data_IF_794959741261
#
_entry.id   IF_794959741261
#
_cell.length_a   1.000
_cell.length_b   1.000
_cell.length_c   1.000
_cell.angle_alpha   90.00
_cell.angle_beta   90.00
_cell.angle_gamma   90.00
#
_symmetry.space_group_name_H-M   'P 1'
#
loop_
_entity.id
_entity.type
_entity.pdbx_description
1 polymer ?
#
# COMPACT_ATOMS: atom_id res chain seq x y z
N UNK A 1 20.20 -13.12 -26.31
CA UNK A 1 20.20 -14.21 -27.42
C UNK A 1 20.30 -12.65 -28.61
N UNK A 2 19.27 -12.14 -28.88
CA UNK A 2 19.91 -10.93 -29.84
C UNK A 2 20.93 -9.40 -29.72
N UNK A 3 20.83 -9.75 -28.32
CA UNK A 3 21.93 -8.57 -27.45
C UNK A 3 23.03 -9.38 -27.25
N UNK A 4 23.19 -10.71 -27.59
CA UNK A 4 24.42 -11.48 -26.84
C UNK A 4 25.61 -10.69 -27.42
N UNK A 5 26.82 -10.85 -26.52
CA UNK A 5 28.16 -10.10 -26.89
C UNK A 5 28.60 -11.17 -27.59
N UNK A 6 28.30 -12.34 -28.31
CA UNK A 6 28.61 -13.11 -28.83
C UNK A 6 27.82 -13.09 -30.30
N UNK A 7 28.82 -12.44 -31.96
CA UNK A 7 28.22 -12.19 -33.06
C UNK A 7 27.99 -13.82 -33.85
N UNK A 8 28.12 -14.55 -33.54
CA UNK A 8 27.79 -15.95 -33.92
C UNK A 8 26.22 -16.30 -33.43
N UNK A 9 26.28 -16.00 -31.98
CA UNK A 9 24.46 -15.96 -31.34
C UNK A 9 24.14 -15.32 -32.70
N UNK A 10 24.07 -14.21 -31.99
CA UNK A 10 23.22 -12.80 -32.57
C UNK A 10 23.12 -13.11 -34.47
N UNK A 11 23.82 -13.71 -34.92
CA UNK A 11 23.75 -13.77 -36.64
C UNK A 11 22.93 -15.23 -36.55
N UNK A 12 22.59 -16.04 -35.68
CA UNK A 12 22.28 -17.00 -35.42
C UNK A 12 20.64 -17.18 -35.09
N UNK A 13 20.41 -16.08 -34.17
CA UNK A 13 19.16 -15.82 -33.67
C UNK A 13 18.40 -14.92 -34.88
N UNK A 14 19.23 -13.85 -35.32
CA UNK A 14 18.04 -13.03 -36.71
C UNK A 14 17.73 -14.05 -37.31
N UNK A 15 18.91 -15.08 -37.82
CA UNK A 15 18.57 -15.81 -39.29
C UNK A 15 16.92 -16.78 -38.94
N UNK A 16 17.88 -17.34 -37.31
CA UNK A 16 16.31 -18.41 -37.05
C UNK A 16 14.75 -17.25 -37.08
N UNK A 17 14.52 -15.76 -36.39
CA UNK A 17 13.63 -14.87 -36.67
C UNK A 17 13.19 -14.50 -37.74
N UNK A 18 14.04 -14.36 -38.65
CA UNK A 18 13.80 -13.92 -40.47
C UNK A 18 12.81 -15.36 -40.74
N UNK A 19 13.44 -16.40 -40.33
CA UNK A 19 13.12 -17.97 -41.32
C UNK A 19 11.73 -18.10 -40.46
N UNK A 20 11.66 -17.51 -39.18
CA UNK A 20 9.51 -17.40 -38.52
C UNK A 20 9.24 -16.64 -39.07
N UNK A 21 9.54 -15.24 -39.45
CA UNK A 21 8.67 -14.31 -40.35
C UNK A 21 8.36 -15.25 -41.54
N UNK A 22 9.22 -15.15 -42.69
CA UNK A 22 9.36 -15.88 -44.17
C UNK A 22 7.96 -17.51 -44.18
N UNK A 23 7.98 -17.78 -42.75
CA UNK A 23 7.08 -18.98 -42.57
C UNK A 23 6.02 -18.12 -42.33
N UNK A 24 5.59 -17.75 -41.38
CA UNK A 24 4.17 -17.07 -41.16
C UNK A 24 3.45 -15.29 -42.32
N UNK A 25 4.62 -14.74 -42.65
CA UNK A 25 4.13 -13.97 -43.71
C UNK A 25 4.49 -14.23 -45.14
N UNK A 26 3.34 -13.50 -46.26
CA UNK A 26 3.85 -12.98 -47.50
C UNK A 26 4.58 -11.91 -47.37
N UNK A 27 5.71 -12.07 -47.29
CA UNK A 27 6.87 -11.09 -47.33
C UNK A 27 7.95 -11.33 -48.53
N UNK A 28 8.34 -10.62 -48.99
CA UNK A 28 9.97 -10.80 -49.85
C UNK A 28 11.15 -10.58 -49.21
N UNK A 29 11.93 -11.68 -49.32
CA UNK A 29 13.08 -11.83 -48.90
C UNK A 29 14.00 -11.20 -48.99
N UNK A 30 14.24 -10.09 -49.90
CA UNK A 30 15.39 -9.03 -50.66
C UNK A 30 14.67 -8.02 -49.37
N UNK A 31 13.49 -7.52 -49.48
CA UNK A 31 12.87 -6.41 -48.95
C UNK A 31 13.10 -6.95 -47.43
N UNK A 32 13.01 -7.55 -46.71
CA UNK A 32 12.75 -8.10 -45.39
C UNK A 32 14.29 -7.93 -45.06
N UNK A 33 15.57 -8.43 -45.41
CA UNK A 33 16.90 -8.08 -45.80
C UNK A 33 17.50 -6.53 -45.57
N UNK A 34 16.87 -6.47 -46.72
CA UNK A 34 17.10 -4.66 -46.83
C UNK A 34 16.33 -4.13 -45.10
N UNK A 35 15.56 -4.11 -45.07
CA UNK A 35 14.40 -3.49 -43.78
C UNK A 35 15.77 -4.09 -42.49
N UNK A 36 16.50 -5.00 -42.27
CA UNK A 36 16.85 -4.88 -41.20
C UNK A 36 16.31 -5.62 -39.80
N UNK A 37 17.16 -5.28 -38.77
CA UNK A 37 16.76 -5.27 -37.53
C UNK A 37 15.25 -4.33 -37.28
N UNK A 38 15.29 -3.65 -37.86
CA UNK A 38 13.96 -2.84 -38.04
C UNK A 38 12.64 -3.53 -38.25
N UNK A 39 12.67 -4.31 -39.25
CA UNK A 39 11.77 -5.82 -39.95
C UNK A 39 11.62 -6.80 -38.75
N UNK A 40 12.10 -7.05 -37.92
CA UNK A 40 13.16 -8.37 -37.01
C UNK A 40 12.47 -7.14 -35.76
N UNK A 41 12.35 -5.93 -35.36
CA UNK A 41 11.51 -5.17 -34.44
C UNK A 41 9.87 -5.50 -34.47
N UNK A 42 9.67 -4.68 -35.89
CA UNK A 42 8.45 -4.71 -36.19
C UNK A 42 7.32 -6.18 -35.57
N UNK A 43 8.12 -7.27 -36.18
CA UNK A 43 7.44 -8.72 -36.38
C UNK A 43 7.44 -8.90 -34.66
N UNK A 44 8.62 -8.54 -33.35
CA UNK A 44 8.80 -8.76 -32.34
C UNK A 44 7.58 -8.10 -31.93
N UNK A 45 7.23 -6.53 -31.84
CA UNK A 45 6.30 -6.16 -31.46
C UNK A 45 4.99 -6.14 -31.88
N UNK A 46 4.60 -7.30 -32.62
CA UNK A 46 3.48 -7.78 -33.32
C UNK A 46 3.00 -6.81 -34.45
N UNK A 47 3.69 -6.40 -35.08
CA UNK A 47 3.11 -4.83 -35.87
C UNK A 47 3.35 -5.07 -37.50
N UNK A 48 4.22 -6.12 -37.60
CA UNK A 48 4.97 -6.65 -39.25
C UNK A 48 3.65 -6.53 -40.11
N UNK A 49 2.23 -7.03 -39.86
CA UNK A 49 1.01 -6.87 -40.45
C UNK A 49 0.53 -5.59 -40.76
N UNK A 50 1.16 -4.45 -40.37
CA UNK A 50 0.66 -3.01 -40.36
C UNK A 50 1.54 -2.44 -41.86
N UNK A 51 2.69 -3.04 -42.31
CA UNK A 51 3.68 -2.80 -43.51
C UNK A 51 2.91 -3.52 -44.75
N UNK A 52 2.74 -2.27 -45.64
CA UNK A 52 2.27 -3.20 -46.90
C UNK A 52 3.22 -4.28 -47.69
N UNK A 53 4.28 -4.70 -47.00
CA UNK A 53 5.55 -5.61 -47.67
C UNK A 53 4.87 -7.02 -47.36
N UNK A 54 4.20 -7.06 -46.05
CA UNK A 54 3.69 -8.21 -45.04
C UNK A 54 2.38 -8.29 -44.75
N UNK A 55 1.83 -9.66 -45.47
CA UNK A 55 0.52 -9.78 -44.88
C UNK A 55 0.76 -11.59 -44.83
N UNK A 56 -0.47 -11.89 -43.60
CA UNK A 56 -0.22 -12.63 -42.92
C UNK A 56 -0.67 -13.98 -43.85
N UNK A 57 0.04 -15.28 -43.50
CA UNK A 57 -0.08 -16.58 -44.65
C UNK A 57 -1.70 -16.92 -43.85
N UNK A 58 -2.83 -17.72 -44.96
CA UNK A 58 -3.92 -18.08 -44.37
C UNK A 58 -3.68 -19.29 -43.67
N UNK A 59 -2.64 -20.36 -44.64
CA UNK A 59 -1.83 -21.97 -43.65
C UNK A 59 -0.84 -21.40 -42.87
N UNK A 60 -0.61 -20.64 -41.54
CA UNK A 60 0.94 -21.13 -41.55
C UNK A 60 0.75 -21.84 -40.10
N UNK A 61 1.71 -23.15 -40.41
CA UNK A 61 1.87 -24.16 -39.35
C UNK A 61 2.05 -23.08 -37.83
N UNK A 62 1.27 -23.84 -36.35
CA UNK A 62 1.82 -23.16 -35.44
C UNK A 62 2.82 -23.26 -34.77
N UNK A 63 4.04 -22.52 -35.74
CA UNK A 63 5.13 -22.78 -35.13
C UNK A 63 4.99 -21.90 -33.50
N UNK A 64 5.18 -23.17 -32.01
CA UNK A 64 5.61 -22.62 -30.97
C UNK A 64 7.20 -22.34 -30.74
N UNK A 65 7.35 -21.04 -30.68
CA UNK A 65 8.73 -20.81 -30.71
C UNK A 65 9.14 -19.38 -29.97
N UNK A 66 10.41 -19.65 -29.34
CA UNK A 66 10.71 -18.49 -28.09
C UNK A 66 10.36 -16.81 -28.87
N UNK A 67 9.95 -17.19 -30.10
CA UNK A 67 10.14 -15.74 -30.31
C UNK A 67 8.42 -15.31 -30.67
N UNK A 68 7.48 -16.22 -30.93
CA UNK A 68 6.55 -16.10 -30.93
C UNK A 68 5.48 -15.79 -29.47
N UNK A 69 6.53 -16.43 -28.49
CA UNK A 69 6.14 -16.22 -26.97
C UNK A 69 6.89 -14.99 -26.56
N UNK A 70 7.87 -14.23 -26.80
CA UNK A 70 8.06 -13.08 -26.69
C UNK A 70 6.80 -12.20 -27.45
N UNK A 71 6.39 -12.19 -28.66
CA UNK A 71 5.57 -11.83 -29.51
C UNK A 71 4.14 -11.43 -28.09
N UNK A 72 3.80 -12.27 -27.51
CA UNK A 72 2.52 -12.89 -27.47
C UNK A 72 2.16 -11.96 -25.60
N UNK A 73 3.87 -12.20 -25.09
CA UNK A 73 3.96 -11.60 -23.56
C UNK A 73 4.39 -10.01 -23.95
N UNK A 74 5.11 -9.13 -24.89
CA UNK A 74 5.22 -7.70 -25.26
C UNK A 74 3.59 -7.51 -25.21
N UNK A 75 2.60 -8.03 -26.30
CA UNK A 75 1.24 -7.86 -26.19
C UNK A 75 0.59 -7.63 -25.37
N UNK A 76 0.77 -8.76 -24.47
CA UNK A 76 0.29 -9.06 -22.88
C UNK A 76 0.33 -8.10 -21.66
N UNK A 77 1.42 -7.94 -21.84
CA UNK A 77 2.03 -6.58 -21.19
C UNK A 77 1.98 -4.88 -21.67
N UNK A 78 1.25 -5.21 -22.72
CA UNK A 78 1.47 -3.29 -23.56
C UNK A 78 2.79 -3.00 -23.52
N UNK A 79 4.08 -3.66 -23.86
CA UNK A 79 5.59 -3.84 -24.13
C UNK A 79 6.21 -3.17 -25.37
N UNK A 80 7.06 -2.87 -25.75
CA UNK A 80 7.53 -2.70 -27.23
C UNK A 80 9.36 -2.40 -27.17
N UNK A 81 9.81 -3.09 -27.81
CA UNK A 81 10.90 -3.32 -28.45
C UNK A 81 11.14 -2.01 -29.44
N UNK A 82 12.66 -1.47 -29.07
CA UNK A 82 13.05 -0.36 -29.69
C UNK A 82 14.23 -0.70 -29.71
N UNK A 83 14.94 -1.23 -31.38
CA UNK A 83 16.23 -0.77 -31.86
C UNK A 83 16.38 0.67 -31.64
N UNK A 84 17.91 0.36 -30.84
CA UNK A 84 18.85 1.00 -30.56
C UNK A 84 20.52 1.01 -31.26
N UNK A 85 20.66 2.07 -32.35
CA UNK A 85 21.54 1.61 -33.58
C UNK A 85 21.01 0.39 -34.19
N UNK A 86 21.82 -0.17 -35.00
CA UNK A 86 21.76 -1.27 -35.90
C UNK A 86 21.82 -2.76 -35.37
N UNK A 87 22.30 -2.73 -34.26
CA UNK A 87 22.26 -4.32 -33.73
C UNK A 87 22.20 -4.22 -31.79
N UNK A 88 21.37 -3.73 -31.47
CA UNK A 88 20.76 -3.84 -30.11
C UNK A 88 19.23 -3.62 -30.21
N UNK A 89 18.33 -4.26 -29.22
CA UNK A 89 17.20 -4.06 -29.27
C UNK A 89 16.52 -3.88 -27.47
N UNK A 90 16.11 -2.68 -27.58
CA UNK A 90 15.86 -2.12 -26.12
C UNK A 90 14.40 -2.51 -25.54
N UNK A 91 14.18 -2.90 -24.09
CA UNK A 91 12.37 -2.38 -23.79
C UNK A 91 12.69 -1.47 -23.00
N UNK A 92 11.84 -0.34 -23.53
CA UNK A 92 11.48 0.82 -22.37
C UNK A 92 10.49 0.38 -21.92
N UNK A 93 10.18 0.59 -20.43
CA UNK A 93 8.75 0.52 -19.62
C UNK A 93 8.67 1.45 -19.19
N UNK A 94 7.43 1.68 -19.05
CA UNK A 94 6.59 3.34 -19.02
C UNK A 94 7.15 4.01 -17.53
N UNK A 95 7.58 3.05 -16.51
CA UNK A 95 7.67 3.69 -15.27
C UNK A 95 9.62 3.75 -15.45
N UNK A 96 10.54 3.95 -16.00
CA UNK A 96 11.62 4.02 -16.21
C UNK A 96 12.16 5.55 -17.20
N UNK A 97 13.02 5.90 -17.15
CA UNK A 97 13.15 7.46 -18.29
C UNK A 97 13.99 6.43 -18.96
N UNK A 98 15.12 5.83 -19.04
CA UNK A 98 16.17 5.08 -19.75
C UNK A 98 15.16 3.61 -19.93
N UNK A 99 15.65 2.83 -21.18
CA UNK A 99 15.61 1.94 -21.32
C UNK A 99 15.96 0.51 -20.29
N UNK A 100 15.40 -0.57 -20.32
CA UNK A 100 16.07 -1.51 -19.52
C UNK A 100 17.27 -1.77 -20.16
N UNK A 101 18.37 -2.58 -18.95
CA UNK A 101 19.15 -2.94 -20.09
C UNK A 101 19.18 -4.94 -19.38
N UNK A 102 19.72 -5.82 -20.27
CA UNK A 102 20.10 -7.26 -20.06
C UNK A 102 20.44 -7.69 -18.62
N UNK A 103 20.70 -6.65 -17.80
CA UNK A 103 21.23 -6.87 -16.12
C UNK A 103 19.93 -6.96 -15.75
N UNK A 104 18.91 -6.12 -16.11
CA UNK A 104 17.79 -5.26 -15.05
C UNK A 104 16.67 -5.99 -15.38
N UNK A 105 16.41 -6.13 -17.09
CA UNK A 105 15.06 -6.23 -17.87
C UNK A 105 14.03 -7.73 -16.67
N UNK A 106 14.53 -8.40 -16.19
CA UNK A 106 13.56 -9.28 -15.16
C UNK A 106 13.07 -8.93 -14.02
N UNK A 107 13.95 -7.52 -13.26
CA UNK A 107 13.24 -6.89 -11.97
C UNK A 107 12.57 -6.19 -12.54
N UNK A 108 12.49 -5.45 -13.45
CA UNK A 108 12.02 -4.10 -14.38
C UNK A 108 10.42 -4.60 -15.04
N UNK A 109 10.64 -5.74 -15.35
CA UNK A 109 9.36 -6.57 -16.02
C UNK A 109 8.63 -6.90 -14.61
N UNK A 110 9.19 -7.38 -13.87
CA UNK A 110 8.19 -7.60 -12.44
C UNK A 110 7.61 -6.19 -12.11
N UNK A 111 8.03 -5.38 -12.03
CA UNK A 111 8.53 -4.18 -12.36
C UNK A 111 6.93 -3.95 -12.58
N UNK A 112 6.64 -3.92 -14.03
CA UNK A 112 5.83 -3.30 -15.15
C UNK A 112 4.52 -3.87 -14.68
N UNK A 113 4.23 -5.48 -14.49
CA UNK A 113 3.76 -6.62 -14.27
C UNK A 113 2.82 -5.93 -12.85
N UNK A 114 3.85 -5.55 -11.58
CA UNK A 114 3.36 -5.27 -10.15
C UNK A 114 2.41 -3.69 -10.70
N UNK A 115 2.88 -2.68 -11.10
CA UNK A 115 2.22 -1.46 -11.48
C UNK A 115 0.91 -1.26 -12.43
N UNK A 116 1.52 -2.58 -13.41
CA UNK A 116 -0.35 -3.13 -13.81
C UNK A 116 -1.34 -3.16 -13.32
N UNK A 117 -1.11 -4.38 -11.94
CA UNK A 117 -1.96 -4.76 -11.37
C UNK A 117 -2.53 -4.11 -10.02
N UNK A 118 -1.38 -3.28 -10.03
CA UNK A 118 -1.75 -2.10 -8.73
C UNK A 118 -3.26 -0.82 -9.34
N UNK A 119 -2.68 -0.89 -10.88
CA UNK A 119 -3.66 0.27 -11.37
C UNK A 119 -5.20 -0.51 -11.55
N UNK A 120 -4.56 -1.59 -12.22
CA UNK A 120 -6.35 -2.30 -12.21
C UNK A 120 -7.07 -2.45 -10.64
N UNK A 121 -6.05 -2.82 -10.14
CA UNK A 121 -6.89 -2.74 -8.58
C UNK A 121 -7.11 -1.53 -8.25
N UNK A 122 -6.62 -0.49 -8.38
CA UNK A 122 -6.83 1.19 -7.84
C UNK A 122 -8.35 1.06 -8.50
N UNK A 123 -8.93 1.18 -9.64
CA UNK A 123 -9.71 0.91 -10.61
C UNK A 123 -11.06 0.18 -10.16
N UNK A 124 -11.00 -0.51 -9.30
CA UNK A 124 -12.10 -1.05 -8.58
C UNK A 124 -12.82 -0.50 -7.81
N UNK A 125 -14.10 0.07 -7.52
CA UNK A 125 -14.54 1.65 -6.91
C UNK A 125 -14.68 1.30 -5.47
N UNK A 126 -14.99 -0.13 -5.07
CA UNK A 126 -15.22 -0.70 -3.62
C UNK A 126 -13.81 -1.19 -3.81
N UNK A 127 -13.33 -2.49 -4.16
CA UNK A 127 -12.44 -3.05 -3.52
C UNK A 127 -10.59 -2.05 -3.78
N UNK A 128 -10.73 -1.12 -4.51
CA UNK A 128 -9.18 -0.64 -4.73
C UNK A 128 -9.35 0.96 -3.73
N UNK A 129 -10.15 0.83 -3.46
CA UNK A 129 -10.36 2.34 -2.03
C UNK A 129 -8.78 2.65 -1.50
N UNK A 130 -7.99 1.44 -1.40
CA UNK A 130 -7.22 1.29 -0.06
C UNK A 130 -5.59 1.51 -1.14
N UNK A 131 -5.32 0.64 -2.25
CA UNK A 131 -4.77 0.08 -2.62
C UNK A 131 -3.11 1.57 -2.88
N UNK A 132 -3.46 2.60 -2.52
CA UNK A 132 -2.40 3.25 -2.77
C UNK A 132 -2.19 3.84 -1.49
N UNK A 133 -2.91 3.09 -0.40
CA UNK A 133 -2.45 3.49 1.10
C UNK A 133 -1.53 1.95 1.13
N UNK A 134 -1.29 1.30 0.67
CA UNK A 134 -0.43 0.15 1.55
C UNK A 134 0.56 -0.46 0.59
N UNK A 135 1.64 -0.87 1.21
CA UNK A 135 2.93 -1.24 1.15
C UNK A 135 4.08 -0.85 1.92
N UNK A 136 4.83 -1.65 2.35
CA UNK A 136 6.32 -1.53 2.84
C UNK A 136 5.85 -2.32 4.28
N UNK A 137 6.53 -1.43 5.34
CA UNK A 137 6.07 -1.72 6.36
C UNK A 137 4.48 -2.05 7.29
N UNK A 138 3.49 -1.38 6.27
CA UNK A 138 2.29 -1.85 6.63
C UNK A 138 2.18 -2.56 5.66
N UNK A 139 2.67 -3.47 4.72
CA UNK A 139 1.66 -4.40 4.15
C UNK A 139 3.26 -5.98 4.04
N UNK A 140 4.30 -5.65 4.67
CA UNK A 140 4.80 -7.10 5.66
C UNK A 140 4.22 -8.23 5.74
N UNK A 141 2.86 -8.51 6.16
CA UNK A 141 2.42 -9.08 6.63
C UNK A 141 1.93 -10.17 5.81
N UNK A 142 1.94 -9.45 4.39
CA UNK A 142 1.85 -10.69 3.31
C UNK A 142 2.72 -11.29 3.29
N UNK A 143 4.07 -10.98 3.14
CA UNK A 143 5.10 -11.64 2.68
C UNK A 143 5.63 -12.66 3.99
N UNK A 144 5.61 -12.14 5.16
CA UNK A 144 6.00 -12.89 6.07
C UNK A 144 4.79 -13.83 7.14
N UNK A 145 3.76 -14.00 7.05
CA UNK A 145 2.66 -14.28 7.51
C UNK A 145 2.71 -13.24 9.30
N UNK A 146 3.22 -12.72 9.07
CA UNK A 146 3.93 -11.49 10.20
C UNK A 146 2.96 -11.52 11.34
N UNK A 147 3.36 -11.86 12.63
CA UNK A 147 2.63 -11.60 13.83
C UNK A 147 1.26 -11.85 14.23
N UNK A 148 0.62 -12.30 13.13
CA UNK A 148 -0.97 -12.67 12.75
C UNK A 148 -1.20 -13.83 12.73
N UNK A 149 -2.40 -13.93 13.14
CA UNK A 149 -3.01 -15.73 13.64
C UNK A 149 -3.49 -15.43 11.84
N UNK A 150 -3.73 -16.68 11.57
CA UNK A 150 -4.55 -17.30 10.23
C UNK A 150 -6.03 -16.03 10.11
N UNK A 151 -7.04 -16.17 11.09
CA UNK A 151 -8.13 -15.10 11.37
C UNK A 151 -7.68 -13.72 11.38
N UNK A 152 -6.43 -13.40 11.96
CA UNK A 152 -5.92 -12.24 11.31
C UNK A 152 -5.92 -11.43 9.94
N UNK A 153 -5.31 -12.45 9.77
CA UNK A 153 -4.60 -12.55 8.18
C UNK A 153 -5.53 -12.75 7.52
N UNK A 154 -6.75 -13.25 7.29
CA UNK A 154 -8.26 -13.44 6.51
C UNK A 154 -9.17 -12.43 6.57
N UNK A 155 -8.83 -11.62 8.10
CA UNK A 155 -9.42 -10.35 8.53
C UNK A 155 -8.81 -9.20 7.60
N UNK A 156 -7.48 -9.15 7.72
CA UNK A 156 -6.55 -7.71 6.73
C UNK A 156 -6.91 -8.24 5.63
N UNK A 157 -6.69 -9.00 4.81
CA UNK A 157 -7.01 -9.44 3.49
C UNK A 157 -8.45 -8.89 2.91
N UNK A 158 -9.02 -9.51 3.67
CA UNK A 158 -10.76 -9.12 3.08
C UNK A 158 -11.16 -7.69 3.30
N UNK A 159 -10.86 -7.22 4.86
CA UNK A 159 -10.58 -5.84 5.24
C UNK A 159 -10.69 -4.55 4.29
N UNK A 160 -9.27 -4.68 3.67
CA UNK A 160 -8.70 -3.86 2.51
C UNK A 160 -9.32 -4.09 1.14
N UNK A 161 -9.78 -5.15 0.94
CA UNK A 161 -10.73 -5.36 -0.26
C UNK A 161 -12.20 -4.97 -0.01
N UNK A 162 -12.55 -4.56 1.25
CA UNK A 162 -13.56 -4.04 1.34
C UNK A 162 -15.19 -5.04 1.84
N UNK A 163 -14.10 -6.30 2.33
CA UNK A 163 -15.03 -7.60 1.95
C UNK A 163 -15.77 -8.40 3.05
N UNK A 164 -15.02 -7.90 4.45
CA UNK A 164 -15.74 -7.79 5.52
C UNK A 164 -17.51 -7.99 5.82
N UNK A 165 -17.73 -8.67 6.19
CA UNK A 165 -19.56 -8.88 6.38
C UNK A 165 -20.02 -7.86 7.75
N UNK A 166 -19.79 -6.55 7.07
CA UNK A 166 -21.05 -5.36 7.77
C UNK A 166 -22.09 -5.19 6.88
N UNK A 167 -23.15 -4.96 7.84
CA UNK A 167 -24.05 -4.77 6.58
C UNK A 167 -24.45 -3.68 5.32
N UNK A 168 -23.00 -2.88 5.49
CA UNK A 168 -23.37 -2.15 4.19
C UNK A 168 -23.11 -3.39 3.20
N UNK A 169 -21.81 -3.88 3.23
CA UNK A 169 -21.45 -5.05 2.10
C UNK A 169 -22.48 -5.90 1.94
N UNK A 170 -22.90 -6.70 2.96
CA UNK A 170 -24.22 -7.37 3.07
C UNK A 170 -25.29 -7.07 2.03
N UNK A 171 -25.88 -5.88 2.16
CA UNK A 171 -26.86 -5.07 1.60
C UNK A 171 -26.61 -5.29 -0.30
N UNK A 172 -24.77 -4.59 -0.48
CA UNK A 172 -24.46 -4.49 -1.78
C UNK A 172 -24.40 -5.99 -2.09
N UNK A 173 -24.09 -7.52 -1.52
CA UNK A 173 -24.26 -8.57 -1.92
C UNK A 173 -25.48 -9.11 -2.03
N UNK A 174 -26.58 -8.24 -1.96
CA UNK A 174 -28.18 -8.38 -1.96
C UNK A 174 -28.32 -9.69 -1.12
N UNK A 175 -27.46 -10.00 0.25
CA UNK A 175 -27.48 -10.93 1.33
C UNK A 175 -28.39 -10.34 2.51
N UNK A 176 -28.77 -9.18 2.59
CA UNK A 176 -29.54 -8.17 3.39
C UNK A 176 -30.01 -7.23 2.57
N UNK A 177 -31.32 -6.48 2.97
CA UNK A 177 -32.21 -5.26 2.68
C UNK A 177 -31.38 -4.25 3.14
N UNK A 178 -31.41 -4.02 4.05
CA UNK A 178 -30.71 -2.92 5.31
C UNK A 178 -28.83 -2.08 5.41
N UNK A 179 -28.55 -1.84 5.03
CA UNK A 179 -27.04 -1.57 5.46
C UNK A 179 -27.16 -0.30 6.40
N UNK A 180 -27.94 0.14 7.20
CA UNK A 180 -27.66 0.81 8.17
C UNK A 180 -27.16 -0.02 9.64
N UNK A 181 -26.41 0.70 10.37
CA UNK A 181 -25.50 0.29 11.63
C UNK A 181 -26.65 -0.73 12.31
N UNK A 182 -25.77 -1.99 13.04
CA UNK A 182 -26.72 -2.33 13.54
C UNK A 182 -26.85 -1.73 15.51
N UNK A 183 -26.30 -1.19 15.45
CA UNK A 183 -26.57 -0.72 17.31
C UNK A 183 -26.55 1.27 17.26
N UNK A 184 -26.13 1.80 16.03
CA UNK A 184 -26.15 3.08 15.64
C UNK A 184 -27.93 3.12 15.09
N UNK A 185 -28.56 2.35 14.44
CA UNK A 185 -30.05 2.12 13.91
C UNK A 185 -29.25 3.16 12.55
N UNK A 186 -30.46 4.48 12.20
CA UNK A 186 -30.58 5.09 10.71
C UNK A 186 -29.43 6.14 10.94
N UNK A 187 -28.92 6.34 12.00
CA UNK A 187 -27.68 7.45 11.77
C UNK A 187 -26.92 7.31 10.94
N UNK A 188 -26.07 5.96 10.76
CA UNK A 188 -25.20 6.04 9.40
C UNK A 188 -24.90 4.34 8.97
N UNK A 189 -24.78 4.38 7.86
CA UNK A 189 -24.41 3.08 7.67
C UNK A 189 -23.46 2.31 8.06
N UNK A 190 -23.83 0.67 8.36
CA UNK A 190 -22.72 0.42 9.03
C UNK A 190 -21.40 0.00 7.57
N UNK A 191 -20.43 0.89 7.88
CA UNK A 191 -19.62 0.94 6.85
C UNK A 191 -18.25 0.05 7.46
N UNK A 192 -17.41 -0.39 7.11
CA UNK A 192 -16.14 -0.99 8.16
C UNK A 192 -15.31 0.55 8.51
N UNK A 193 -15.30 1.75 7.93
CA UNK A 193 -14.81 3.24 8.36
C UNK A 193 -15.47 3.50 9.52
N UNK A 194 -17.31 3.03 9.34
CA UNK A 194 -17.77 3.43 10.72
C UNK A 194 -17.82 2.56 11.87
N UNK A 195 -18.12 1.04 11.73
CA UNK A 195 -17.29 0.31 12.53
C UNK A 195 -16.46 0.52 13.32
N UNK A 196 -15.04 0.50 12.56
CA UNK A 196 -13.77 0.81 12.91
C UNK A 196 -13.47 2.15 13.26
N UNK A 197 -14.24 3.53 12.90
CA UNK A 197 -13.21 4.79 13.79
C UNK A 197 -14.43 5.63 14.41
N UNK A 198 -15.79 5.37 13.87
CA UNK A 198 -17.02 6.10 14.33
C UNK A 198 -18.14 5.89 15.11
N UNK A 199 -18.46 4.40 14.91
CA UNK A 199 -19.56 3.75 15.88
C UNK A 199 -18.94 3.66 17.60
N UNK A 200 -20.75 4.39 17.93
CA UNK A 200 -20.16 5.14 19.22
C UNK A 200 -20.38 3.99 20.37
N UNK A 201 -20.85 3.25 19.74
CA UNK A 201 -21.09 0.96 20.10
C UNK A 201 -19.19 0.71 20.37
N UNK A 202 -18.30 0.75 19.59
CA UNK A 202 -17.04 0.76 19.73
C UNK A 202 -15.96 1.92 20.15
N UNK A 203 -16.64 2.44 20.60
CA UNK A 203 -15.95 4.15 20.84
C UNK A 203 -14.56 3.71 21.92
N UNK A 204 -14.82 2.56 23.26
CA UNK A 204 -14.31 2.23 24.26
C UNK A 204 -13.00 1.35 23.33
N UNK A 205 -13.06 0.15 22.93
CA UNK A 205 -12.12 -0.42 21.99
C UNK A 205 -11.44 0.69 20.85
N UNK A 206 -12.19 1.21 20.27
CA UNK A 206 -11.11 2.34 19.48
C UNK A 206 -10.42 3.05 19.85
N UNK A 207 -10.67 3.60 20.92
CA UNK A 207 -9.62 4.13 22.42
C UNK A 207 -8.73 3.14 22.48
N UNK A 208 -9.24 1.88 23.22
CA UNK A 208 -8.19 0.93 23.72
C UNK A 208 -7.22 0.61 22.38
N UNK A 209 -7.79 0.67 21.32
CA UNK A 209 -6.28 0.28 20.17
C UNK A 209 -5.43 1.46 20.11
N UNK A 210 -5.82 2.80 19.99
CA UNK A 210 -5.19 4.46 19.86
C UNK A 210 -4.15 3.56 20.97
N UNK A 211 -4.44 3.73 22.09
CA UNK A 211 -3.85 3.50 23.70
C UNK A 211 -2.91 2.80 24.07
N UNK A 212 -3.22 1.38 23.12
CA UNK A 212 -2.08 0.30 23.07
C UNK A 212 -0.86 0.48 22.27
N UNK A 213 -1.42 1.03 20.84
CA UNK A 213 -0.46 1.45 19.64
C UNK A 213 0.27 2.54 20.62
N UNK A 214 -0.14 3.79 21.03
CA UNK A 214 0.69 4.72 21.64
C UNK A 214 1.43 4.17 22.65
N UNK A 215 0.86 3.15 23.83
CA UNK A 215 2.08 2.68 24.16
C UNK A 215 2.96 1.58 23.84
N UNK A 216 2.70 1.11 23.13
CA UNK A 216 4.01 0.53 22.23
C UNK A 216 4.96 1.37 22.04
N UNK A 217 5.14 2.80 21.06
CA UNK A 217 5.50 3.64 20.72
C UNK A 217 6.17 4.31 22.42
N UNK A 218 5.34 4.28 23.21
CA UNK A 218 6.54 5.00 24.46
C UNK A 218 7.27 4.32 24.78
N UNK A 219 6.89 2.93 25.35
CA UNK A 219 7.94 2.30 25.84
C UNK A 219 9.40 1.78 24.67
N UNK A 220 9.15 1.84 23.26
CA UNK A 220 10.08 1.82 22.85
C UNK A 220 11.25 3.33 22.52
N UNK A 221 10.53 4.37 22.51
CA UNK A 221 11.34 5.61 22.69
C UNK A 221 11.75 5.52 23.87
N UNK A 222 11.41 5.02 25.20
CA UNK A 222 11.91 5.46 26.81
C UNK A 222 13.33 4.48 26.51
N UNK A 223 12.89 2.86 26.20
CA UNK A 223 13.98 2.44 26.08
C UNK A 223 15.12 2.61 25.13
N UNK A 224 15.03 3.42 24.60
CA UNK A 224 15.58 4.11 23.66
C UNK A 224 16.79 5.41 23.63
N UNK A 225 15.89 5.67 24.37
CA UNK A 225 16.26 7.10 24.78
C UNK A 225 16.02 7.82 26.33
N UNK A 226 16.49 6.82 27.06
CA UNK A 226 16.16 6.89 28.64
C UNK A 226 16.70 8.11 29.10
N UNK A 227 17.34 8.90 28.79
CA UNK A 227 18.54 10.60 29.61
C UNK A 227 16.68 11.41 28.55
N UNK A 228 15.67 11.14 27.58
CA UNK A 228 15.21 12.65 27.48
C UNK A 228 13.89 12.24 28.26
N UNK A 229 13.36 13.57 28.68
CA UNK A 229 12.10 13.59 29.34
C UNK A 229 10.99 13.35 28.40
N UNK A 230 10.26 12.50 28.40
CA UNK A 230 9.35 11.89 27.44
C UNK A 230 7.69 11.62 28.62
N UNK A 231 7.12 12.78 28.21
CA UNK A 231 5.48 12.55 28.41
C UNK A 231 4.59 11.99 27.74
N UNK A 232 3.28 11.45 28.11
CA UNK A 232 2.28 10.60 26.96
C UNK A 232 0.91 10.86 27.61
N UNK A 233 -0.07 11.94 26.71
CA UNK A 233 -0.91 12.37 27.04
C UNK A 233 -1.17 13.61 28.28
N UNK A 234 0.09 14.09 28.53
CA UNK A 234 0.32 15.32 29.60
C UNK A 234 0.27 16.37 28.95
N UNK A 235 -0.55 17.60 29.98
CA UNK A 235 -0.75 18.71 29.77
C UNK A 235 0.92 19.27 29.81
N UNK A 236 1.26 19.93 28.89
CA UNK A 236 2.47 20.96 28.82
C UNK A 236 2.20 21.91 30.32
N UNK A 237 2.81 21.50 32.09
CA UNK A 237 3.05 22.15 32.66
C UNK A 237 2.95 24.12 33.06
N UNK A 238 4.25 24.42 31.36
CA UNK A 238 4.20 25.97 31.51
C UNK A 238 3.01 26.38 31.16
N UNK A 239 2.50 25.85 30.09
CA UNK A 239 1.69 26.40 29.05
C UNK A 239 0.24 26.71 29.34
N UNK A 240 -0.20 28.15 29.70
CA UNK A 240 -1.09 28.94 30.09
C UNK A 240 -2.84 28.88 28.72
N UNK A 241 -1.72 27.99 28.22
CA UNK A 241 -3.00 28.11 27.07
C UNK A 241 -4.34 26.69 27.55
N UNK A 242 -5.20 26.28 26.24
CA UNK A 242 -6.31 25.44 26.39
C UNK A 242 -5.37 24.48 26.71
N UNK A 243 -6.25 23.36 27.31
CA UNK A 243 -5.68 21.95 28.29
C UNK A 243 -5.56 20.94 26.84
N UNK A 244 -4.21 21.00 26.63
CA UNK A 244 -3.95 19.86 25.00
C UNK A 244 -3.41 19.18 25.77
N UNK A 245 -3.42 18.09 25.48
CA UNK A 245 -2.56 16.66 25.59
C UNK A 245 -2.07 15.74 24.54
N UNK A 246 -0.79 16.42 23.57
CA UNK A 246 -0.17 15.77 22.24
C UNK A 246 -0.29 13.85 23.26
N UNK A 247 0.14 13.01 22.16
CA UNK A 247 -0.07 11.87 22.21
C UNK A 247 1.88 11.46 22.57
N UNK A 248 2.48 12.08 22.69
CA UNK A 248 3.95 12.43 22.57
C UNK A 248 4.35 13.95 22.90
N UNK A 249 5.32 13.89 23.78
CA UNK A 249 6.19 15.28 24.04
C UNK A 249 7.52 14.51 24.44
N UNK A 250 8.47 14.71 23.90
CA UNK A 250 9.94 14.61 24.14
C UNK A 250 10.61 16.18 24.25
N UNK A 251 11.01 16.51 25.58
CA UNK A 251 11.59 17.43 25.83
C UNK A 251 13.13 17.60 26.39
N UNK A 252 14.47 17.92 25.85
CA UNK A 252 15.52 17.60 25.65
C UNK A 252 16.02 19.28 26.74
N UNK A 253 16.38 19.19 27.98
CA UNK A 253 16.85 20.65 28.59
C UNK A 253 17.39 21.35 27.75
N UNK A 254 18.90 20.07 27.98
CA UNK A 254 19.81 20.46 27.79
C UNK A 254 20.19 21.09 26.55
N UNK A 255 19.94 20.08 25.45
CA UNK A 255 19.70 20.38 23.78
C UNK A 255 18.96 22.02 23.11
N UNK A 256 18.10 22.25 24.18
CA UNK A 256 17.02 23.25 24.19
C UNK A 256 16.16 22.59 22.96
N UNK A 257 15.81 21.28 22.73
CA UNK A 257 15.03 20.47 21.82
C UNK A 257 13.84 20.19 22.33
N UNK A 258 12.72 20.13 21.31
CA UNK A 258 11.34 19.87 22.01
C UNK A 258 10.51 19.19 20.81
N UNK A 259 9.65 18.02 21.08
CA UNK A 259 9.14 17.46 19.62
C UNK A 259 7.43 16.74 20.37
N UNK A 260 6.69 17.43 19.40
CA UNK A 260 5.32 17.22 20.03
C UNK A 260 4.85 16.94 18.50
N UNK A 261 4.57 15.47 19.11
CA UNK A 261 3.91 13.96 18.02
C UNK A 261 2.45 13.84 18.51
N UNK A 262 1.84 13.41 17.61
CA UNK A 262 0.25 13.02 18.29
C UNK A 262 0.54 11.53 16.87
N UNK A 263 -0.60 10.78 17.94
CA UNK A 263 -0.44 9.25 17.24
C UNK A 263 -2.28 9.30 16.51
N UNK A 264 -2.25 9.12 15.41
CA UNK A 264 -3.50 8.73 14.75
C UNK A 264 -3.55 7.33 14.67
N UNK A 265 -4.69 6.88 14.33
CA UNK A 265 -4.98 6.07 13.97
C UNK A 265 -6.39 6.15 12.85
N UNK A 266 -6.16 6.55 10.69
CA UNK A 266 -7.33 6.88 10.57
C UNK A 266 -7.90 5.58 9.46
N UNK A 267 -9.19 5.66 9.32
CA UNK A 267 -9.27 4.72 8.48
C UNK A 267 -8.48 4.93 6.88
N UNK A 268 -8.16 3.52 6.26
CA UNK A 268 -7.37 3.55 4.93
C UNK A 268 -8.69 4.24 3.55
N UNK A 269 -8.73 4.93 3.32
CA UNK A 269 -9.80 5.62 2.15
C UNK A 269 -8.58 6.52 1.00
N UNK A 270 -8.48 5.95 0.13
CA UNK A 270 -7.52 6.53 -1.24
C UNK A 270 -8.57 7.78 -2.15
N UNK A 271 -9.53 7.98 -1.34
CA UNK A 271 -10.32 9.66 -1.62
C UNK A 271 -9.07 10.29 -1.52
N UNK A 272 -8.31 10.77 -2.69
CA UNK A 272 -7.60 12.46 -2.49
C UNK A 272 -8.66 13.27 -2.72
N UNK A 273 -8.68 14.19 -1.72
CA UNK A 273 -9.67 15.06 -1.61
C UNK A 273 -8.62 16.18 -1.48
N UNK A 274 -8.32 17.10 -2.61
CA UNK A 274 -7.40 18.51 -2.13
C UNK A 274 -6.14 18.12 -2.69
N UNK A 275 -5.64 16.71 -3.32
CA UNK A 275 -4.24 16.42 -3.28
C UNK A 275 -3.58 15.79 -2.22
N UNK A 276 -4.25 15.95 -1.10
CA UNK A 276 -3.46 14.86 -0.37
C UNK A 276 -3.98 13.56 0.01
N UNK A 277 -3.36 12.76 0.54
CA UNK A 277 -3.90 11.10 0.82
C UNK A 277 -4.61 11.80 2.15
N UNK A 278 -5.41 10.47 3.16
CA UNK A 278 -5.90 10.87 4.16
C UNK A 278 -5.24 10.84 5.46
N UNK A 279 -3.92 9.91 4.98
CA UNK A 279 -2.95 9.82 6.29
C UNK A 279 -2.17 11.52 6.45
N UNK A 280 -1.85 12.59 5.20
CA UNK A 280 -1.20 13.71 4.99
C UNK A 280 -2.09 14.69 5.78
N UNK A 281 -3.50 14.57 5.38
CA UNK A 281 -4.82 15.75 6.08
C UNK A 281 -4.48 14.82 7.53
N UNK A 282 -4.39 13.77 8.05
CA UNK A 282 -4.77 13.37 9.50
C UNK A 282 -3.40 14.25 10.00
N UNK A 283 -2.54 13.94 9.72
CA UNK A 283 -1.04 14.21 10.30
C UNK A 283 -1.12 16.15 10.19
N UNK A 284 -1.44 16.48 9.69
CA UNK A 284 -1.69 18.17 9.58
C UNK A 284 -2.48 18.26 10.12
N UNK A 285 -4.11 17.98 10.46
CA UNK A 285 -5.07 18.34 11.39
C UNK A 285 -4.75 18.15 12.99
N UNK A 286 -3.23 16.86 13.05
CA UNK A 286 -3.12 16.90 14.49
C UNK A 286 -1.79 18.35 14.68
N UNK A 287 -1.08 18.67 13.56
CA UNK A 287 0.02 19.56 14.01
C UNK A 287 -0.74 20.67 14.16
N UNK A 288 -1.80 21.03 13.16
CA UNK A 288 -2.24 21.97 13.18
C UNK A 288 -3.16 22.20 14.63
N UNK A 289 -3.68 21.14 15.24
CA UNK A 289 -3.99 21.03 16.53
C UNK A 289 -3.38 21.49 17.81
N UNK A 290 -1.63 20.84 17.75
CA UNK A 290 -1.13 21.49 18.45
C UNK A 290 -0.24 22.85 18.20
N UNK A 291 -0.30 22.84 17.07
CA UNK A 291 0.36 24.44 16.50
C UNK A 291 0.76 25.50 18.09
N UNK A 292 -0.41 25.94 18.98
CA UNK A 292 -0.23 26.45 19.77
C UNK A 292 1.00 26.24 21.07
N UNK A 293 1.07 24.99 21.25
CA UNK A 293 2.17 24.40 22.14
C UNK A 293 3.21 24.58 21.62
N UNK A 294 3.80 24.07 20.31
CA UNK A 294 4.56 24.38 19.19
C UNK A 294 5.43 25.92 19.48
N UNK A 295 4.12 26.90 19.28
CA UNK A 295 4.59 28.30 19.18
C UNK A 295 4.94 28.79 20.95
N UNK A 296 4.50 28.05 21.80
CA UNK A 296 4.77 28.87 23.46
C UNK A 296 6.07 28.41 23.47
N UNK A 297 6.54 26.67 23.06
CA UNK A 297 8.07 26.13 23.32
C UNK A 297 9.11 26.68 22.70
N UNK A 298 8.85 27.46 21.63
CA UNK A 298 9.82 28.34 20.67
C UNK A 298 9.63 29.49 21.49
N UNK A 299 8.67 30.39 21.80
CA UNK A 299 8.66 31.48 22.55
C UNK A 299 9.53 31.33 23.91
N UNK A 300 9.96 30.07 24.25
CA UNK A 300 10.56 29.77 25.54
C UNK A 300 12.37 28.85 25.49
N UNK A 301 12.50 29.14 23.44
CA UNK A 301 14.01 29.68 22.95
C UNK A 301 14.16 27.50 22.65
N UNK A 302 13.33 26.91 22.55
CA UNK A 302 13.41 25.72 22.13
C UNK A 302 13.68 25.42 20.14
N UNK A 303 13.77 24.60 19.69
CA UNK A 303 13.81 23.94 18.68
C UNK A 303 12.58 23.60 18.66
N UNK A 304 11.75 23.45 17.83
CA UNK A 304 10.80 22.33 17.97
C UNK A 304 10.23 22.06 16.72
N UNK A 305 9.72 20.41 16.73
CA UNK A 305 9.60 19.56 15.99
C UNK A 305 8.20 18.84 16.29
N UNK A 306 7.69 19.43 15.30
CA UNK A 306 5.84 19.20 15.23
C UNK A 306 5.61 18.33 14.34
N UNK A 307 5.24 16.55 14.78
CA UNK A 307 5.07 15.97 13.88
C UNK A 307 3.41 14.76 13.64
N UNK A 308 3.12 13.77 13.38
CA UNK A 308 2.26 13.10 13.91
C UNK A 308 2.64 11.86 12.86
N UNK A 309 2.57 10.90 14.07
CA UNK A 309 2.62 9.49 13.43
C UNK A 309 1.52 9.04 13.26
N UNK A 310 1.03 8.71 12.02
CA UNK A 310 -0.16 8.22 11.38
C UNK A 310 -0.43 7.00 10.61
N UNK A 311 -0.88 5.84 11.70
CA UNK A 311 -1.29 4.39 10.81
C UNK A 311 -3.22 4.06 9.96
N UNK A 312 -2.92 3.51 9.59
CA UNK A 312 -4.24 2.96 9.24
C UNK A 312 -4.98 1.79 10.16
N UNK A 313 -6.28 1.71 10.21
CA UNK A 313 -6.76 1.16 10.92
C UNK A 313 -7.21 -0.68 10.17
N UNK A 314 -6.37 -0.63 9.05
CA UNK A 314 -6.21 -2.05 8.85
C UNK A 314 -4.36 -1.99 8.26
N UNK A 315 -3.88 -1.68 9.24
CA UNK A 315 -2.42 -1.83 9.71
C UNK A 315 -1.78 -0.91 8.47
N UNK A 316 -2.14 -0.10 7.68
CA UNK A 316 -1.12 0.88 6.81
C UNK A 316 -0.29 1.81 7.50
N UNK A 317 1.59 1.92 7.40
CA UNK A 317 2.10 2.98 7.98
C UNK A 317 2.13 3.75 6.62
N UNK A 318 1.64 5.34 7.60
CA UNK A 318 2.06 6.58 6.69
C UNK A 318 3.65 6.76 6.10
N UNK A 319 4.10 7.19 4.61
CA UNK A 319 5.66 6.73 4.65
C UNK A 319 6.66 7.77 5.73
N UNK A 320 5.75 8.90 5.80
CA UNK A 320 6.54 10.12 6.95
C UNK A 320 6.98 9.54 8.19
N UNK A 321 6.12 8.20 8.46
CA UNK A 321 6.61 7.40 9.98
C UNK A 321 7.41 7.24 10.02
N UNK A 322 8.74 7.12 8.99
CA UNK A 322 9.73 5.90 9.31
C UNK A 322 10.84 7.00 9.18
N UNK A 323 10.95 8.40 8.75
CA UNK A 323 11.57 9.91 8.73
C UNK A 323 11.50 10.43 10.02
N UNK A 324 10.02 10.37 10.62
CA UNK A 324 9.51 10.93 12.11
C UNK A 324 10.45 9.77 13.17
N UNK A 325 10.31 8.20 12.84
CA UNK A 325 11.07 7.66 14.12
C UNK A 325 12.22 7.72 14.28
N UNK A 326 13.29 8.17 12.99
CA UNK A 326 14.52 7.68 12.90
C UNK A 326 15.22 9.13 13.19
N UNK A 327 14.64 10.15 11.98
CA UNK A 327 15.48 11.51 11.82
C UNK A 327 15.00 12.38 13.28
N UNK A 328 13.93 12.56 13.45
CA UNK A 328 13.04 13.49 14.13
C UNK A 328 13.31 13.22 15.91
N UNK A 329 12.49 11.69 15.88
CA UNK A 329 12.99 10.81 17.56
C UNK A 329 14.06 10.46 17.55
N UNK A 330 14.68 9.82 16.43
CA UNK A 330 16.21 9.62 17.10
C UNK A 330 16.39 8.06 17.26
N UNK A 331 15.27 6.91 16.78
CA UNK A 331 15.24 6.12 17.03
C UNK A 331 16.34 5.29 15.82
N UNK A 332 17.07 3.93 16.35
CA UNK A 332 17.55 3.18 15.00
C UNK A 332 16.65 2.96 13.99
N UNK A 333 17.02 3.01 12.84
CA UNK A 333 16.56 2.31 11.64
C UNK A 333 15.66 0.92 11.95
N UNK A 334 16.30 -0.11 12.33
CA UNK A 334 16.09 -1.54 12.79
C UNK A 334 14.77 -1.39 13.79
N UNK A 335 15.10 -0.98 14.86
CA UNK A 335 14.11 -0.26 15.78
C UNK A 335 13.05 0.47 15.20
N UNK A 336 13.00 1.22 14.93
CA UNK A 336 11.67 2.49 13.70
C UNK A 336 11.15 0.90 12.82
N UNK A 337 11.71 0.22 11.86
CA UNK A 337 10.94 -0.58 11.39
C UNK A 337 10.34 -2.36 12.21
N UNK A 338 11.03 -2.58 13.08
CA UNK A 338 10.43 -3.17 13.98
C UNK A 338 9.20 -2.79 14.46
N UNK A 339 8.88 -1.48 15.32
CA UNK A 339 7.98 -1.19 15.68
C UNK A 339 7.06 -0.55 14.94
N UNK A 340 7.27 -0.03 13.44
CA UNK A 340 6.27 -0.01 12.71
C UNK A 340 5.50 -1.33 12.06
N UNK A 341 6.54 -2.29 12.04
CA UNK A 341 5.61 -3.34 11.48
C UNK A 341 4.77 -4.20 12.65
N UNK A 342 5.53 -4.02 14.15
CA UNK A 342 4.66 -4.13 14.89
C UNK A 342 3.35 -3.71 15.15
N UNK A 343 3.32 -2.59 15.09
CA UNK A 343 1.80 -1.75 15.23
C UNK A 343 1.05 -2.02 14.28
N UNK A 344 1.82 -2.12 12.84
CA UNK A 344 0.93 -2.54 12.41
C UNK A 344 0.24 -3.90 12.41
N UNK A 345 0.75 -4.72 12.60
CA UNK A 345 -0.44 -6.26 13.12
C UNK A 345 -1.38 -5.90 13.64
N UNK A 346 -0.84 -5.49 14.97
CA UNK A 346 -1.30 -5.00 16.61
C UNK A 346 -2.67 -4.46 15.99
N UNK A 347 -2.27 -2.93 15.10
CA UNK A 347 -3.88 -2.79 14.54
C UNK A 347 -4.74 -3.79 14.01
N UNK A 348 -4.44 -4.22 13.12
CA UNK A 348 -5.39 -5.53 12.14
C UNK A 348 -5.60 -6.22 13.27
N UNK A 349 -5.27 -7.21 14.37
CA UNK A 349 -5.70 -7.76 15.29
C UNK A 349 -6.84 -6.74 16.33
N UNK A 350 -6.52 -5.70 16.49
CA UNK A 350 -7.16 -5.00 17.32
C UNK A 350 -8.60 -4.84 16.66
N UNK A 351 -8.67 -3.95 15.03
CA UNK A 351 -10.00 -3.86 14.35
C UNK A 351 -10.24 -5.21 13.72
N UNK A 352 -9.75 -6.34 14.06
CA UNK A 352 -10.62 -7.69 13.76
C UNK A 352 -11.59 -8.00 15.37
N UNK A 353 -10.68 -7.48 16.15
CA UNK A 353 -11.38 -7.86 17.46
C UNK A 353 -12.86 -6.97 17.40
N UNK A 354 -12.30 -5.51 17.24
CA UNK A 354 -13.21 -4.51 17.00
C UNK A 354 -14.64 -4.78 16.41
N UNK A 355 -14.27 -5.53 14.53
CA UNK A 355 -15.33 -6.03 14.02
C UNK A 355 -15.86 -7.08 14.73
N UNK A 356 -15.51 -8.33 15.19
CA UNK A 356 -16.21 -9.07 15.57
C UNK A 356 -17.45 -9.48 16.58
N UNK A 357 -16.52 -8.23 17.94
CA UNK A 357 -17.42 -7.63 19.09
C UNK A 357 -18.81 -6.73 18.44
N UNK A 358 -18.35 -6.01 17.35
CA UNK A 358 -19.55 -5.59 16.67
C UNK A 358 -20.73 -6.21 15.81
N UNK A 359 -19.96 -7.15 15.78
CA UNK A 359 -20.89 -8.31 14.48
C UNK A 359 -21.81 -9.18 15.46
N UNK A 360 -21.00 -9.07 16.66
CA UNK A 360 -21.33 -10.65 17.46
C UNK A 360 -22.90 -10.54 18.05
N UNK A 361 -23.24 -9.42 18.07
CA UNK A 361 -23.98 -8.45 18.85
C UNK A 361 -24.28 -8.71 20.60
N UNK A 362 -24.70 -7.82 21.34
CA UNK A 362 -24.88 -7.96 22.64
C UNK A 362 -24.39 -9.11 23.31
N UNK A 363 -23.51 -9.60 24.02
CA UNK A 363 -23.25 -10.95 24.90
C UNK A 363 -24.63 -10.95 25.30
N UNK A 364 -25.78 -11.45 25.51
CA UNK A 364 -26.49 -12.12 26.79
C UNK A 364 -26.32 -11.32 27.87
N UNK A 365 -26.88 -11.00 28.67
CA UNK A 365 -27.28 -10.38 30.07
C UNK A 365 -27.39 -11.64 30.85
N UNK A 366 -25.83 -11.55 31.67
CA UNK A 366 -25.95 -12.57 32.71
C UNK A 366 -26.74 -12.47 34.11
N UNK A 367 -27.59 -11.56 33.27
CA UNK A 367 -28.69 -11.34 34.44
C UNK A 367 -30.12 -12.23 34.10
N UNK A 368 -30.15 -12.99 32.74
CA UNK A 368 -31.40 -13.69 32.37
C UNK A 368 -31.18 -15.07 33.27
N UNK A 369 -30.09 -15.64 34.05
CA UNK A 369 -29.81 -16.91 34.10
C UNK A 369 -30.21 -17.05 35.55
N UNK A 370 -30.95 -16.21 36.25
CA UNK A 370 -31.52 -15.65 37.76
C UNK A 370 -32.81 -15.77 37.44
N UNK A 371 -33.46 -15.63 36.70
CA UNK A 371 -35.11 -16.11 36.92
C UNK A 371 -35.76 -16.68 36.87
N UNK A 372 -34.69 -18.23 36.19
CA UNK A 372 -35.81 -19.47 36.11
C UNK A 372 -35.54 -20.51 37.09
N UNK A 373 -35.08 -19.74 38.60
CA UNK A 373 -34.58 -21.03 39.44
C UNK A 373 -35.53 -20.78 40.34
N UNK A 374 -36.92 -19.97 40.46
CA UNK A 374 -38.00 -19.88 41.21
C UNK A 374 -39.02 -20.58 41.17
N UNK A 375 -39.52 -21.44 39.99
CA UNK A 375 -39.99 -22.53 40.08
C UNK A 375 -39.88 -23.99 39.52
N UNK A 376 -39.45 -24.38 40.65
CA UNK A 376 -39.44 -25.85 41.03
C UNK A 376 -39.26 -26.16 42.68
#
# INVERSE_FOLDING_TARGET
MLNSPDDAIQRLCRAQLRAIILLRFHVDAAALDAGGDLMLQRFLNGTLQEQPIASLKTQHADISSVWTDVVATLRQYNLRLQTRGDDHFDIKFPHMAKSATTKNIAREMKMHIKLGHALAWSKQTDQGRTTMLHGRDGSKFLLSGGKLWDADYRFGIAARLNQVDTRSVLKRKRLRSNGACRHCGQVAPETLAHVLQRCPHNKVSIRARHDTALGAISRTIQAALPKATLLVKACLTCYDGSTLKPGLQLIDQDKKTAIICDLAIAHEDDQLHDGDTVFEKTAKGKMDKYSPLSRHLVRQGFEVYSCALVYGSLGSVAPANHNILTAVIGLSRPAASKLQYGLSADIIKSSRTIWNTHCSGPKPDSRSARADSRMA
#
